data_IF_801751442762
#
_entry.id   IF_801751442762
#
_cell.length_a   1.000
_cell.length_b   1.000
_cell.length_c   1.000
_cell.angle_alpha   90.00
_cell.angle_beta   90.00
_cell.angle_gamma   90.00
#
_symmetry.space_group_name_H-M   'P 1'
#
loop_
_entity.id
_entity.type
_entity.pdbx_description
1 polymer ?
#
# COMPACT_ATOMS: atom_id res chain seq x y z
N UNK A 1 -20.60 -2.75 -5.69
CA UNK A 1 -19.47 -2.28 -5.28
C UNK A 1 -19.34 -0.88 -5.62
N UNK A 2 -18.49 0.05 -4.71
CA UNK A 2 -18.51 1.51 -4.85
C UNK A 2 -17.08 1.83 -4.12
N UNK A 3 -16.16 2.96 -4.91
CA UNK A 3 -15.02 3.39 -4.18
C UNK A 3 -15.60 4.51 -3.66
N UNK A 4 -15.23 4.41 -2.22
CA UNK A 4 -15.39 6.04 -1.25
C UNK A 4 -14.03 6.06 -0.55
N UNK A 5 -13.74 7.52 -0.54
CA UNK A 5 -12.87 8.19 0.00
C UNK A 5 -12.72 7.94 1.52
N UNK A 6 -11.83 7.67 2.22
CA UNK A 6 -12.23 7.46 3.59
C UNK A 6 -12.45 8.61 4.13
N UNK A 7 -13.72 8.95 5.30
CA UNK A 7 -13.83 9.69 6.01
C UNK A 7 -14.45 9.13 7.39
N UNK A 8 -13.40 9.60 8.04
CA UNK A 8 -13.80 9.22 9.88
C UNK A 8 -14.92 9.43 10.36
N UNK A 9 -15.65 10.06 9.88
CA UNK A 9 -17.04 9.90 10.23
C UNK A 9 -17.66 8.92 9.91
N UNK A 10 -17.90 8.23 8.78
CA UNK A 10 -18.35 7.42 8.47
C UNK A 10 -17.49 6.11 8.18
N UNK A 11 -16.41 6.10 8.45
CA UNK A 11 -15.82 4.71 8.41
C UNK A 11 -14.83 4.39 9.52
N UNK A 12 -15.41 3.12 10.17
CA UNK A 12 -14.80 2.74 11.26
C UNK A 12 -12.90 2.84 10.65
N UNK A 13 -12.02 3.68 11.39
CA UNK A 13 -10.80 4.10 11.56
C UNK A 13 -10.08 2.77 11.47
N UNK A 14 -9.92 1.76 12.72
CA UNK A 14 -9.74 1.10 13.12
C UNK A 14 -9.60 -0.29 12.04
N UNK A 15 -10.59 -0.16 11.27
CA UNK A 15 -10.76 -1.56 10.35
C UNK A 15 -9.98 -1.43 9.36
N UNK A 16 -9.56 0.03 9.14
CA UNK A 16 -9.63 0.60 8.21
C UNK A 16 -7.99 -0.01 7.92
N UNK A 17 -7.21 0.64 9.34
CA UNK A 17 -5.95 0.53 9.51
C UNK A 17 -5.51 -1.26 9.10
N UNK A 18 -6.51 -1.37 10.09
CA UNK A 18 -6.25 -3.19 9.98
C UNK A 18 -6.29 -4.05 8.37
N UNK A 19 -7.26 -3.07 7.50
CA UNK A 19 -6.98 -4.01 6.49
C UNK A 19 -5.66 -3.16 5.90
N UNK A 20 -5.11 -2.02 6.01
CA UNK A 20 -3.76 -2.00 5.59
C UNK A 20 -2.56 -2.32 5.71
N UNK A 21 -2.75 -2.98 6.97
CA UNK A 21 -1.77 -3.37 7.92
C UNK A 21 -1.75 -4.96 7.29
N UNK A 22 -2.84 -5.53 7.00
CA UNK A 22 -2.68 -7.08 6.51
C UNK A 22 -2.18 -6.86 5.11
N UNK A 23 -2.18 -5.74 4.30
CA UNK A 23 -1.61 -6.02 2.63
C UNK A 23 0.16 -6.29 2.92
N UNK A 24 0.56 -6.08 3.73
CA UNK A 24 2.16 -6.36 4.01
C UNK A 24 2.60 -6.37 5.34
N UNK A 25 2.03 -7.25 6.16
CA UNK A 25 1.88 -7.90 7.39
C UNK A 25 3.62 -7.57 7.65
N UNK A 26 4.69 -8.33 7.17
CA UNK A 26 5.86 -8.45 7.00
C UNK A 26 6.52 -7.04 7.38
N UNK A 27 6.34 -6.43 5.96
CA UNK A 27 6.89 -5.27 5.96
C UNK A 27 6.28 -4.06 7.31
N UNK A 28 5.20 -3.95 7.37
CA UNK A 28 4.66 -3.23 8.55
C UNK A 28 4.98 -4.03 10.09
N UNK A 29 5.56 -5.18 10.30
CA UNK A 29 6.04 -5.28 11.18
C UNK A 29 7.40 -4.89 11.15
N UNK A 30 8.26 -5.10 10.13
CA UNK A 30 10.10 -4.64 10.11
C UNK A 30 9.98 -2.89 9.97
N UNK A 31 9.04 -2.40 10.16
CA UNK A 31 9.35 -0.99 9.68
C UNK A 31 8.41 -0.18 11.42
N UNK A 32 7.46 -1.10 11.76
CA UNK A 32 6.99 -0.34 12.81
C UNK A 32 7.09 -1.30 14.43
N UNK A 33 6.96 -2.54 14.20
CA UNK A 33 8.12 -3.29 14.99
C UNK A 33 7.16 -4.46 15.95
N UNK A 34 5.84 -4.41 15.63
CA UNK A 34 4.44 -5.20 15.81
C UNK A 34 3.11 -4.71 15.49
N UNK A 35 2.72 -5.40 15.31
CA UNK A 35 1.26 -5.14 14.20
C UNK A 35 0.57 -4.88 14.81
N UNK A 36 0.50 -4.38 16.47
CA UNK A 36 -0.21 -3.15 17.07
C UNK A 36 0.27 -1.76 16.52
N UNK A 37 1.68 -1.84 16.93
CA UNK A 37 2.09 -0.54 16.49
C UNK A 37 1.76 -0.29 14.96
N UNK A 38 2.02 -0.86 14.25
CA UNK A 38 1.75 -0.44 12.95
C UNK A 38 0.56 0.38 12.82
N UNK A 39 -0.74 -0.98 13.13
CA UNK A 39 -2.05 -0.55 13.26
C UNK A 39 -2.51 0.93 13.94
N UNK A 40 -1.93 1.26 15.00
CA UNK A 40 -2.25 2.63 15.75
C UNK A 40 -1.13 4.14 15.02
N UNK A 41 -0.48 3.53 13.90
CA UNK A 41 0.65 4.27 13.59
C UNK A 41 -0.19 4.74 12.35
N UNK A 42 -0.52 3.73 11.64
CA UNK A 42 -1.87 4.14 10.24
C UNK A 42 -2.81 4.96 10.94
N UNK A 43 -3.70 4.40 12.12
CA UNK A 43 -4.72 5.25 12.30
C UNK A 43 -4.73 6.71 12.53
N UNK A 44 -2.90 6.96 12.83
CA UNK A 44 -2.96 8.36 13.74
C UNK A 44 -2.80 8.88 11.97
N UNK A 45 -1.72 8.24 11.00
CA UNK A 45 -2.18 8.84 9.86
C UNK A 45 -3.32 9.24 8.61
N UNK A 46 -4.19 8.08 9.34
CA UNK A 46 -5.93 8.18 8.30
C UNK A 46 -6.18 9.75 8.89
N UNK A 47 -6.38 9.81 10.38
CA UNK A 47 -7.17 10.82 11.04
C UNK A 47 -6.10 12.19 10.94
N UNK A 48 -4.81 12.32 10.54
CA UNK A 48 -4.19 13.27 10.42
C UNK A 48 -4.34 14.47 9.80
N UNK A 49 -5.08 15.81 9.79
CA UNK A 49 -5.63 16.62 8.88
C UNK A 49 -4.57 17.45 8.90
N UNK A 50 -3.36 17.63 9.24
CA UNK A 50 -2.31 18.57 9.17
C UNK A 50 -1.03 18.52 8.33
N UNK A 51 -0.98 16.97 7.93
CA UNK A 51 0.21 16.90 7.09
C UNK A 51 -0.46 15.03 6.32
N UNK A 52 -0.13 15.68 5.09
CA UNK A 52 -0.33 14.33 3.93
C UNK A 52 0.27 13.35 4.09
N UNK A 53 -0.14 12.39 4.38
CA UNK A 53 1.13 11.10 4.43
C UNK A 53 0.50 9.91 2.75
N UNK A 54 1.09 9.34 3.17
CA UNK A 54 0.66 7.87 2.41
C UNK A 54 -1.15 7.24 2.15
N UNK A 55 -0.87 7.58 3.46
CA UNK A 55 -2.73 7.05 4.29
C UNK A 55 -3.69 7.44 4.25
N UNK A 56 -3.44 9.08 4.07
CA UNK A 56 -4.30 10.38 4.19
C UNK A 56 -5.38 10.06 3.39
N UNK A 57 -6.31 10.97 4.08
CA UNK A 57 -7.98 10.69 2.99
C UNK A 57 -7.86 10.78 1.63
N UNK A 58 -7.05 12.03 0.89
CA UNK A 58 -6.86 12.01 -0.50
C UNK A 58 -6.59 10.19 -1.09
N UNK A 59 -5.96 9.80 -0.08
CA UNK A 59 -5.12 8.49 -1.24
C UNK A 59 -5.55 7.30 -0.45
N UNK A 60 -5.95 7.29 0.09
CA UNK A 60 -7.15 6.07 1.03
C UNK A 60 -8.15 6.37 0.50
N UNK A 61 -8.54 5.11 0.02
CA UNK A 61 -10.62 4.70 -0.93
C UNK A 61 -11.08 3.60 -0.61
N UNK A 62 -12.17 3.18 0.55
CA UNK A 62 -12.82 1.94 1.01
C UNK A 62 -13.46 1.60 -0.19
N UNK A 63 -13.17 0.16 -0.26
CA UNK A 63 -14.04 -0.68 -1.10
C UNK A 63 -15.36 -1.08 -0.56
N UNK A 64 -16.76 -0.34 -0.75
CA UNK A 64 -18.22 -0.40 0.12
C UNK A 64 -18.69 -1.52 -1.02
N UNK A 65 -19.31 -2.50 -0.37
CA UNK A 65 -20.45 -2.92 -1.02
C UNK A 65 -21.61 -3.22 0.07
N UNK A 66 -22.65 -2.92 -0.50
CA UNK A 66 -24.06 -3.05 0.24
C UNK A 66 -23.99 -2.04 1.62
N UNK A 67 -23.45 -1.02 1.58
CA UNK A 67 -22.94 -0.34 2.80
C UNK A 67 -22.16 -1.17 3.75
N UNK A 68 -21.47 -2.37 3.38
CA UNK A 68 -20.21 -2.73 4.19
C UNK A 68 -19.06 -2.55 4.09
N UNK A 69 -18.20 -2.48 4.76
CA UNK A 69 -16.21 -2.12 4.06
C UNK A 69 -16.60 -3.93 3.74
N UNK A 70 -15.74 -4.30 3.03
CA UNK A 70 -15.14 -5.34 2.07
C UNK A 70 -13.96 -5.01 2.08
N UNK A 71 -13.48 -3.99 1.54
CA UNK A 71 -11.68 -3.66 1.50
C UNK A 71 -11.52 -2.41 1.56
N UNK A 72 -9.79 -1.71 1.18
CA UNK A 72 -9.20 -0.62 1.04
C UNK A 72 -8.20 -0.74 0.06
N UNK A 73 -7.69 -0.12 -0.86
CA UNK A 73 -7.06 0.73 -1.29
C UNK A 73 -6.33 1.79 -1.44
N UNK A 74 -5.40 1.73 -1.41
CA UNK A 74 -3.96 3.31 -1.23
C UNK A 74 -3.32 3.27 -2.26
N UNK A 75 -3.89 4.38 -3.06
CA UNK A 75 -3.12 4.55 -4.26
C UNK A 75 -2.30 5.98 -4.53
N UNK A 76 -1.83 6.87 -5.11
CA UNK A 76 -1.47 8.25 -5.46
C UNK A 76 -0.49 8.17 -6.90
N UNK A 77 -0.34 9.15 -6.81
CA UNK A 77 0.08 9.59 -8.73
C UNK A 77 1.79 9.47 -8.02
N UNK A 78 2.74 8.66 -8.92
CA UNK A 78 3.98 8.97 -8.72
C UNK A 78 4.95 9.34 -8.22
N UNK A 79 4.20 11.07 -9.31
CA UNK A 79 5.13 12.22 -9.09
C UNK A 79 4.95 12.86 -6.88
N UNK A 80 4.41 11.99 -6.41
CA UNK A 80 3.86 12.27 -5.16
C UNK A 80 4.59 11.46 -4.50
N UNK A 81 4.94 10.08 -4.52
CA UNK A 81 5.58 9.20 -4.04
C UNK A 81 6.00 9.88 -2.59
N UNK A 82 7.79 10.28 -3.15
CA UNK A 82 8.69 10.51 -2.63
C UNK A 82 8.37 11.71 -1.31
N UNK A 83 7.79 12.63 -1.72
CA UNK A 83 6.96 13.87 -0.40
C UNK A 83 6.37 12.84 0.47
N UNK A 84 5.45 11.90 0.15
CA UNK A 84 4.50 11.45 0.92
C UNK A 84 5.16 10.31 1.87
N UNK A 85 6.42 9.70 0.94
CA UNK A 85 7.09 8.64 1.89
C UNK A 85 8.18 9.26 2.99
N UNK A 86 8.54 10.39 2.62
CA UNK A 86 9.15 11.79 3.19
C UNK A 86 8.64 11.44 4.78
N UNK A 87 7.01 12.32 4.65
CA UNK A 87 6.36 12.96 5.64
C UNK A 87 5.73 11.48 6.60
N UNK A 88 5.01 10.33 5.88
CA UNK A 88 4.98 9.56 6.33
C UNK A 88 6.06 8.87 7.58
N UNK A 89 7.14 8.53 7.19
CA UNK A 89 8.26 7.97 7.90
C UNK A 89 8.56 9.40 9.06
N UNK A 90 8.46 10.90 8.74
CA UNK A 90 8.46 11.43 9.59
C UNK A 90 7.85 11.42 10.96
N UNK A 91 6.59 10.94 10.49
CA UNK A 91 5.50 10.91 11.59
C UNK A 91 5.67 9.37 12.27
N UNK A 92 5.72 8.44 11.84
CA UNK A 92 6.18 6.74 12.11
C UNK A 92 7.22 6.99 13.24
N UNK A 93 8.16 7.85 12.64
CA UNK A 93 9.44 8.11 13.70
C UNK A 93 9.17 8.54 14.57
N UNK A 94 8.51 10.01 15.13
CA UNK A 94 8.11 9.99 16.17
C UNK A 94 6.78 9.07 17.08
N UNK A 95 6.04 8.55 16.28
CA UNK A 95 5.30 7.76 16.96
C UNK A 95 5.92 6.69 17.55
N UNK A 96 7.16 5.95 16.96
CA UNK A 96 8.12 4.90 17.56
C UNK A 96 8.93 5.64 18.46
N UNK A 97 9.04 6.72 18.66
CA UNK A 97 10.09 7.45 19.57
C UNK A 97 11.68 6.80 19.15
N UNK A 98 12.67 8.02 20.19
CA UNK A 98 13.64 8.09 19.63
C UNK A 98 14.75 6.44 19.55
N UNK A 99 14.68 5.87 20.65
CA UNK A 99 15.34 4.69 20.90
C UNK A 99 15.43 3.40 19.63
N UNK A 100 13.67 3.15 19.43
CA UNK A 100 13.07 2.36 18.29
C UNK A 100 13.65 2.62 17.13
N UNK A 101 13.41 3.85 16.71
CA UNK A 101 13.67 4.80 15.38
C UNK A 101 15.06 4.52 14.93
N UNK A 102 16.02 5.07 16.03
CA UNK A 102 17.47 4.32 15.87
C UNK A 102 17.92 2.78 15.82
N UNK A 103 17.52 1.88 16.26
CA UNK A 103 17.16 0.65 16.08
C UNK A 103 16.63 0.23 14.61
N UNK A 104 15.64 0.55 14.15
CA UNK A 104 15.08 0.96 12.97
C UNK A 104 15.75 1.13 12.00
N UNK A 105 16.74 2.25 11.90
CA UNK A 105 17.11 2.83 11.04
C UNK A 105 17.69 2.25 10.17
N UNK A 106 18.52 0.60 10.09
CA UNK A 106 19.04 0.30 9.65
C UNK A 106 18.13 -0.63 8.23
N UNK A 107 17.09 -0.90 9.39
CA UNK A 107 15.95 -1.32 8.07
C UNK A 107 15.13 -0.75 7.21
N UNK A 108 15.18 0.21 7.51
CA UNK A 108 13.91 1.24 7.12
C UNK A 108 15.12 1.88 5.78
N UNK A 109 16.58 2.19 5.78
CA UNK A 109 17.31 2.31 4.60
C UNK A 109 17.57 0.54 3.86
N UNK A 110 17.14 -0.55 3.80
CA UNK A 110 17.24 -1.66 3.47
C UNK A 110 16.02 -1.62 2.84
N UNK A 111 14.40 -1.76 3.51
CA UNK A 111 13.12 -1.11 2.82
C UNK A 111 13.09 -0.45 1.81
N UNK A 112 13.56 0.65 1.78
CA UNK A 112 13.46 1.81 0.60
C UNK A 112 14.00 1.43 -0.34
N UNK A 113 15.12 0.88 -0.18
CA UNK A 113 15.99 0.14 -1.26
C UNK A 113 14.96 -1.18 -2.26
N UNK A 114 14.07 -1.59 -1.50
CA UNK A 114 13.92 -2.56 -2.13
C UNK A 114 12.31 -2.04 -2.93
N UNK A 115 11.77 -0.61 -2.91
CA UNK A 115 11.27 -0.01 -3.07
C UNK A 115 11.68 1.42 -4.15
N UNK A 116 12.60 0.84 -4.89
CA UNK A 116 12.65 1.89 -5.42
C UNK A 116 13.26 1.70 -7.15
N UNK A 117 11.93 2.22 -7.64
CA UNK A 117 11.23 1.97 -8.78
C UNK A 117 11.14 3.60 -9.52
N UNK A 118 11.81 3.49 -10.94
CA UNK A 118 11.58 4.55 -11.63
C UNK A 118 9.94 4.57 -12.39
N UNK A 119 9.05 5.28 -12.29
CA UNK A 119 7.45 5.24 -12.16
C UNK A 119 7.44 6.58 -13.34
N UNK A 120 6.81 6.19 -14.49
CA UNK A 120 6.26 6.98 -15.67
C UNK A 120 5.89 8.69 -14.57
N UNK A 121 6.02 9.90 -14.51
CA UNK A 121 4.82 10.37 -14.11
C UNK A 121 3.56 10.80 -14.18
N UNK A 122 2.71 10.38 -15.16
CA UNK A 122 1.28 10.33 -15.43
C UNK A 122 1.06 8.87 -14.72
N UNK A 123 1.65 7.93 -14.06
CA UNK A 123 1.06 6.41 -13.49
C UNK A 123 0.55 6.90 -12.26
N UNK A 124 -0.32 6.27 -11.75
CA UNK A 124 -0.38 5.44 -10.33
C UNK A 124 0.03 4.58 -9.61
N UNK A 125 0.81 4.65 -8.53
CA UNK A 125 1.08 3.90 -7.50
C UNK A 125 -0.01 3.02 -6.81
N UNK A 126 -0.21 2.17 -6.51
CA UNK A 126 -0.93 1.66 -5.73
C UNK A 126 -0.09 1.04 -4.65
N UNK A 127 -0.08 1.87 -3.37
CA UNK A 127 0.86 1.11 -2.43
C UNK A 127 -0.14 -0.23 -1.48
N UNK A 128 -1.24 -0.01 -1.03
CA UNK A 128 -2.15 -1.13 -0.81
C UNK A 128 -3.86 -1.61 -1.82
N UNK A 129 -3.42 -2.75 -1.85
CA UNK A 129 -5.19 -3.27 -1.90
C UNK A 129 -5.22 -4.50 -1.21
N UNK A 130 -6.01 -4.46 -0.23
CA UNK A 130 -6.51 -5.33 0.29
C UNK A 130 -8.29 -5.44 0.72
N UNK A 131 -8.30 -7.21 1.07
CA UNK A 131 -9.76 -7.29 0.70
C UNK A 131 -9.65 -7.87 2.16
N UNK A 132 -10.77 -8.36 2.93
CA UNK A 132 -11.46 -8.90 4.12
C UNK A 132 -11.29 -10.52 3.20
N UNK A 133 -11.03 -11.78 4.34
CA UNK A 133 -10.86 -12.76 4.17
C UNK A 133 -12.09 -13.48 3.43
N UNK A 134 -13.06 -13.14 3.76
CA UNK A 134 -14.25 -13.51 3.23
C UNK A 134 -14.78 -13.16 1.69
N UNK A 135 -14.14 -12.07 1.63
CA UNK A 135 -14.22 -11.23 0.26
C UNK A 135 -13.24 -11.70 -0.89
N UNK A 136 -12.32 -12.19 -0.18
CA UNK A 136 -11.46 -12.77 -1.55
C UNK A 136 -11.93 -13.60 -2.51
N UNK A 137 -11.40 -13.61 -3.94
CA UNK A 137 -12.35 -14.57 -4.56
C UNK A 137 -13.84 -13.64 -5.84
N UNK A 138 -14.51 -13.02 -4.68
CA UNK A 138 -15.43 -12.06 -5.12
C UNK A 138 -15.18 -11.14 -6.41
N UNK A 139 -13.87 -10.78 -7.01
CA UNK A 139 -13.41 -10.00 -8.20
C UNK A 139 -13.77 -8.49 -7.52
N UNK A 140 -13.71 -7.97 -6.38
CA UNK A 140 -13.46 -6.71 -5.94
C UNK A 140 -12.42 -6.29 -6.03
N UNK A 141 -11.07 -7.28 -6.10
CA UNK A 141 -9.59 -6.74 -6.32
C UNK A 141 -10.01 -6.15 -7.58
N UNK A 142 -9.92 -6.96 -8.64
CA UNK A 142 -9.68 -7.36 -10.19
C UNK A 142 -10.69 -5.56 -10.48
N UNK A 143 -12.27 -5.59 -10.30
CA UNK A 143 -13.07 -4.13 -10.44
C UNK A 143 -12.44 -3.07 -9.90
N UNK A 144 -11.82 -2.88 -8.26
CA UNK A 144 -10.95 -1.79 -7.99
C UNK A 144 -9.44 -1.29 -8.66
N UNK A 145 -9.36 -2.18 -9.45
CA UNK A 145 -7.87 -1.89 -10.22
C UNK A 145 -8.09 -1.70 -11.34
N UNK A 146 -9.36 -1.97 -12.28
CA UNK A 146 -10.42 -1.86 -13.17
C UNK A 146 -10.37 0.02 -13.28
N UNK A 147 -11.52 -0.08 -12.01
CA UNK A 147 -11.59 1.81 -11.81
C UNK A 147 -10.44 2.40 -11.74
N UNK A 148 -9.27 1.84 -10.77
CA UNK A 148 -8.48 3.18 -11.04
C UNK A 148 -7.35 3.00 -12.12
N UNK A 149 -7.26 2.35 -12.81
CA UNK A 149 -6.78 2.38 -14.56
C UNK A 149 -7.52 3.53 -15.13
N UNK A 150 -9.04 3.56 -15.14
CA UNK A 150 -9.47 5.05 -15.72
C UNK A 150 -9.27 6.08 -16.28
N UNK A 151 -8.52 6.44 -14.68
CA UNK A 151 -8.28 7.91 -14.43
C UNK A 151 -6.51 7.61 -14.63
N UNK A 152 -6.01 6.64 -15.20
CA UNK A 152 -4.28 6.36 -15.19
C UNK A 152 -3.49 5.67 -16.84
N UNK A 153 -2.69 6.12 -17.79
CA UNK A 153 -2.29 5.37 -18.11
C UNK A 153 -1.34 4.14 -17.73
N UNK A 154 -0.63 3.96 -16.50
CA UNK A 154 -0.15 3.05 -15.92
C UNK A 154 -0.26 3.03 -14.80
N UNK A 155 -0.41 1.47 -14.36
CA UNK A 155 -0.65 1.31 -12.81
C UNK A 155 0.51 0.44 -12.54
N UNK A 156 1.29 1.42 -11.25
CA UNK A 156 2.47 0.25 -10.78
C UNK A 156 2.33 0.18 -9.26
N UNK A 157 2.49 -1.36 -8.73
CA UNK A 157 2.47 -1.76 -7.36
C UNK A 157 3.70 -2.61 -7.29
N UNK A 158 3.81 -2.68 -5.78
CA UNK A 158 5.26 -3.52 -5.16
C UNK A 158 3.98 -4.88 -4.98
N UNK A 159 4.58 -6.11 -4.75
CA UNK A 159 4.13 -7.44 -4.20
C UNK A 159 5.35 -7.79 -3.65
N UNK A 160 5.15 -8.27 -2.33
CA UNK A 160 6.28 -9.64 -1.63
C UNK A 160 6.53 -10.49 -2.43
N UNK A 161 8.19 -10.80 -3.06
CA UNK A 161 8.38 -11.87 -3.44
C UNK A 161 8.08 -13.22 -3.39
N UNK A 162 7.58 -13.06 -2.20
CA UNK A 162 6.61 -14.62 -1.33
C UNK A 162 5.90 -14.79 -1.35
N UNK A 163 4.75 -13.94 -1.91
CA UNK A 163 3.53 -13.71 -1.96
C UNK A 163 3.12 -14.06 -3.19
N UNK A 164 3.23 -15.49 -3.35
CA UNK A 164 2.84 -16.17 -5.06
C UNK A 164 1.10 -15.62 -5.20
N UNK A 165 0.18 -15.73 -4.26
CA UNK A 165 -1.52 -15.67 -4.69
C UNK A 165 -1.73 -14.35 -5.36
N UNK A 166 -0.83 -13.37 -4.78
CA UNK A 166 -0.82 -12.22 -4.88
C UNK A 166 -0.06 -11.85 -6.52
N UNK A 167 1.17 -12.43 -7.06
CA UNK A 167 1.90 -12.66 -8.34
C UNK A 167 0.52 -12.93 -9.27
N UNK A 168 0.53 -14.11 -8.89
CA UNK A 168 -0.99 -15.09 -9.83
C UNK A 168 -2.09 -13.99 -10.24
N UNK A 169 -2.56 -13.24 -9.34
CA UNK A 169 -3.62 -12.29 -8.99
C UNK A 169 -2.98 -11.46 -9.83
N UNK A 170 -2.42 -10.82 -9.82
CA UNK A 170 -1.92 -9.42 -10.73
C UNK A 170 -1.43 -9.73 -11.94
N UNK A 171 -0.75 -10.98 -12.59
CA UNK A 171 -0.51 -11.33 -13.84
C UNK A 171 -1.80 -11.99 -14.45
N UNK A 172 -2.61 -12.67 -13.73
CA UNK A 172 -4.26 -13.00 -14.52
C UNK A 172 -5.22 -11.78 -14.96
N UNK A 173 -4.55 -10.13 -14.11
CA UNK A 173 -5.23 -9.09 -14.63
C UNK A 173 -4.71 -8.63 -15.79
N UNK A 174 -3.27 -8.73 -16.01
CA UNK A 174 -2.56 -8.07 -17.09
C UNK A 174 -1.48 -6.85 -16.60
N UNK A 175 -1.29 -8.09 -14.90
CA UNK A 175 0.45 -6.90 -14.64
C UNK A 175 1.37 -7.90 -15.42
N UNK A 176 2.34 -6.91 -15.40
CA UNK A 176 3.54 -6.79 -16.28
C UNK A 176 4.57 -6.99 -14.90
N UNK A 177 5.59 -8.06 -14.73
CA UNK A 177 7.33 -7.63 -13.93
C UNK A 177 7.68 -6.62 -14.63
N UNK A 178 8.56 -5.34 -14.05
CA UNK A 178 9.20 -4.81 -14.53
C UNK A 178 10.44 -4.45 -13.69
N UNK A 179 10.25 -4.88 -12.69
CA UNK A 179 11.73 -5.19 -11.62
C UNK A 179 11.15 -5.98 -10.49
N UNK A 180 12.95 -6.47 -9.96
CA UNK A 180 13.02 -7.06 -8.87
C UNK A 180 14.17 -6.59 -8.05
N UNK A 181 13.99 -6.67 -6.66
CA UNK A 181 14.99 -6.13 -5.73
C UNK A 181 15.05 -7.33 -4.10
N UNK A 182 16.10 -7.71 -4.12
CA UNK A 182 15.99 -8.27 -3.31
C UNK A 182 17.11 -7.75 -2.20
N UNK A 183 16.91 -8.59 -0.47
CA UNK A 183 18.03 -8.49 0.10
C UNK A 183 17.79 -8.92 1.27
N UNK A 184 18.77 -9.20 2.41
CA UNK A 184 18.95 -9.90 3.07
C UNK A 184 18.94 -9.11 4.59
N UNK A 185 18.24 -10.26 6.02
CA UNK A 185 17.70 -9.46 6.76
C UNK A 185 17.72 -10.35 7.77
N UNK A 186 18.60 -10.38 8.65
CA UNK A 186 18.71 -11.60 9.53
C UNK A 186 19.05 -13.25 9.52
N UNK A 187 19.58 -13.35 7.82
CA UNK A 187 19.31 -14.61 7.45
C UNK A 187 17.94 -14.81 6.63
N UNK A 188 17.38 -14.17 6.66
CA UNK A 188 15.96 -14.51 6.03
C UNK A 188 15.74 -13.32 4.65
N UNK A 189 15.52 -13.72 3.47
CA UNK A 189 15.72 -13.52 2.00
C UNK A 189 14.33 -12.10 2.10
N UNK A 190 14.26 -11.23 2.31
CA UNK A 190 13.51 -9.99 2.14
C UNK A 190 13.58 -9.34 0.46
N UNK A 191 12.20 -9.08 -0.24
CA UNK A 191 12.30 -8.95 -1.84
C UNK A 191 10.91 -8.51 -1.98
N UNK A 192 11.01 -7.38 -3.01
CA UNK A 192 9.93 -7.08 -3.75
C UNK A 192 9.91 -6.81 -5.37
N UNK A 193 8.86 -7.48 -5.91
CA UNK A 193 8.46 -7.65 -7.24
C UNK A 193 7.81 -6.15 -7.74
N UNK A 194 8.49 -5.41 -8.57
CA UNK A 194 7.36 -4.47 -8.85
C UNK A 194 6.85 -4.97 -10.57
N UNK A 195 5.49 -4.75 -10.16
CA UNK A 195 4.18 -4.81 -11.40
C UNK A 195 3.76 -3.38 -12.08
N UNK A 196 4.13 -3.51 -13.33
CA UNK A 196 2.98 -2.48 -13.82
C UNK A 196 1.98 -3.04 -14.90
N UNK A 197 0.96 -1.88 -15.23
CA UNK A 197 -0.10 -2.45 -16.45
C UNK A 197 -0.80 -1.09 -16.66
N UNK A 198 -0.32 -1.24 -17.87
CA UNK A 198 -0.41 -0.19 -18.94
C UNK A 198 -1.95 -0.33 -19.40
N UNK A 199 -2.86 0.66 -19.41
CA UNK A 199 -3.83 0.88 -20.17
C UNK A 199 -3.57 0.28 -21.62
N UNK A 200 -4.89 -0.64 -21.59
CA UNK A 200 -4.78 -1.08 -23.27
C UNK A 200 -5.42 0.06 -24.42
N UNK A 201 -4.50 0.59 -25.26
CA UNK A 201 -5.09 1.08 -26.34
C UNK A 201 -6.16 0.87 -26.80
N UNK A 202 -7.35 0.89 -26.85
CA UNK A 202 -9.04 0.46 -27.68
C UNK A 202 -8.23 1.14 -28.73
N UNK A 203 -8.04 0.40 -29.74
CA UNK A 203 -8.07 0.41 -30.99
C UNK A 203 -9.72 0.18 -31.97
#
# INVERSE_FOLDING_TARGET
MKLEYFDSSKHNVRQVAELIECSDEIMYRLLFGSKEKAIDIIEAMLVNEQNETLFSPPHTQCIMDEGRLVGVVVSYKATKRKTLEKKTFSIGLRKLGFLETLKRMFIIRKVRRLHGCEMSPESLYVLTLSLREEEKGKGYGSKTLKKLQEDCQTLYLHVNYRNNDARTFYEKIGFEKCAEYYDNHKGEAIGSIVLKRDKKNVR
#
